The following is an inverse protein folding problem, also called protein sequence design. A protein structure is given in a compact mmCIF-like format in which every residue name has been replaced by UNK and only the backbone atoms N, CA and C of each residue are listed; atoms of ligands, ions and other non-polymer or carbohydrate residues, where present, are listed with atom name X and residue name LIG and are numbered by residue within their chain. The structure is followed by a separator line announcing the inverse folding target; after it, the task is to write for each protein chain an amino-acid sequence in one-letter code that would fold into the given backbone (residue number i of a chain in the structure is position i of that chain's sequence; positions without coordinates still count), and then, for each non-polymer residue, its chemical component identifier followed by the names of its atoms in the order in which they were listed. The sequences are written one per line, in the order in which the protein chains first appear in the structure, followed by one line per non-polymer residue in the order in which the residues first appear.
data_IF_545393187456
#
_entry.id   IF_545393187456
#
_cell.length_a   1.000
_cell.length_b   1.000
_cell.length_c   1.000
_cell.angle_alpha   90.00
_cell.angle_beta   90.00
_cell.angle_gamma   90.00
#
_symmetry.space_group_name_H-M   'P 1'
#
loop_
_entity.id
_entity.type
_entity.pdbx_description
1 polymer ?
#
# COMPACT_ATOMS: atom_id res chain seq x y z
N UNK A 1 5.54 0.11 -1.79
CA UNK A 1 6.94 0.24 -1.85
C UNK A 1 7.29 0.31 -3.11
N UNK A 2 8.00 1.96 -3.27
CA UNK A 2 9.10 2.11 -4.45
C UNK A 2 10.23 1.19 -4.40
N UNK A 3 10.42 0.02 -5.19
CA UNK A 3 11.52 -0.17 -4.58
C UNK A 3 12.98 0.29 -5.62
N UNK A 4 13.73 1.35 -4.92
CA UNK A 4 14.49 1.86 -5.51
C UNK A 4 15.73 0.97 -5.76
N UNK A 5 15.22 -0.04 -6.55
CA UNK A 5 16.13 -1.18 -6.83
C UNK A 5 15.99 -1.52 -8.47
N UNK A 6 16.72 -0.31 -9.08
CA UNK A 6 16.93 -0.42 -10.37
C UNK A 6 18.31 -1.43 -10.49
N UNK A 7 18.15 -2.60 -10.47
CA UNK A 7 19.11 -3.06 -11.27
C UNK A 7 19.12 -2.64 -12.44
N UNK A 8 19.41 -1.84 -13.30
CA UNK A 8 19.28 -1.52 -14.48
C UNK A 8 19.92 -2.44 -15.93
N UNK A 9 19.19 -3.46 -15.95
CA UNK A 9 18.92 -4.75 -16.86
C UNK A 9 18.87 -4.06 -17.95
N UNK A 10 19.46 -3.71 -19.11
CA UNK A 10 19.69 -3.12 -20.28
C UNK A 10 18.18 -3.46 -21.10
N UNK A 11 17.09 -2.44 -21.75
CA UNK A 11 16.03 -2.33 -21.95
C UNK A 11 15.98 -3.51 -23.00
N UNK A 12 16.75 -3.34 -24.04
CA UNK A 12 16.97 -3.49 -25.49
C UNK A 12 17.70 -5.05 -25.30
N UNK A 13 18.80 -5.80 -24.16
CA UNK A 13 19.54 -6.32 -24.55
C UNK A 13 18.58 -7.84 -23.83
N UNK A 14 17.51 -7.39 -22.88
CA UNK A 14 17.11 -8.55 -22.39
C UNK A 14 15.27 -8.09 -22.06
N UNK A 15 14.74 -7.87 -23.37
CA UNK A 15 13.30 -8.02 -23.40
C UNK A 15 12.06 -8.97 -22.62
N UNK A 16 12.50 -10.03 -22.99
CA UNK A 16 11.54 -11.02 -22.39
C UNK A 16 12.03 -11.02 -20.40
N UNK A 17 13.38 -11.29 -20.12
CA UNK A 17 13.26 -11.42 -18.66
C UNK A 17 12.68 -10.52 -17.59
N UNK A 18 12.63 -9.22 -18.12
CA UNK A 18 12.65 -7.62 -17.73
C UNK A 18 10.57 -7.80 -17.20
N UNK A 19 10.38 -8.17 -19.19
CA UNK A 19 8.54 -9.17 -18.62
C UNK A 19 8.02 -9.64 -17.49
N UNK A 20 9.24 -10.61 -17.50
CA UNK A 20 8.62 -11.48 -15.96
C UNK A 20 9.32 -11.39 -15.59
N UNK A 21 10.16 -10.58 -14.82
CA UNK A 21 10.81 -9.99 -13.31
C UNK A 21 9.61 -8.77 -12.94
N UNK A 22 9.06 -8.03 -14.05
CA UNK A 22 7.46 -7.12 -13.70
C UNK A 22 6.64 -7.84 -13.32
N UNK A 23 6.16 -8.94 -14.12
CA UNK A 23 5.26 -9.70 -13.54
C UNK A 23 5.52 -10.42 -12.36
N UNK A 24 6.45 -10.80 -12.15
CA UNK A 24 6.38 -10.98 -10.61
C UNK A 24 6.67 -10.22 -9.78
N UNK A 25 7.36 -9.13 -9.88
CA UNK A 25 7.11 -7.49 -8.92
C UNK A 25 6.12 -7.61 -8.81
N UNK A 26 4.97 -7.25 -10.00
CA UNK A 26 3.41 -7.19 -9.55
C UNK A 26 2.81 -7.93 -9.13
N UNK A 27 2.71 -9.48 -9.10
CA UNK A 27 2.44 -10.33 -8.12
C UNK A 27 2.90 -10.14 -6.59
N UNK A 28 3.86 -10.29 -6.42
CA UNK A 28 4.48 -10.40 -4.95
C UNK A 28 4.45 -8.74 -4.23
N UNK A 29 4.55 -7.68 -5.03
CA UNK A 29 3.99 -5.78 -4.97
C UNK A 29 2.39 -6.14 -4.11
N UNK A 30 1.60 -6.70 -5.24
CA UNK A 30 -0.13 -6.91 -5.32
C UNK A 30 -0.15 -7.60 -3.71
N UNK A 31 0.30 -8.90 -3.50
CA UNK A 31 0.18 -9.56 -2.27
C UNK A 31 0.81 -8.87 -1.16
N UNK A 32 1.99 -8.32 -1.12
CA UNK A 32 2.48 -7.21 0.49
C UNK A 32 1.31 -6.27 0.63
N UNK A 33 0.66 -5.76 -1.30
CA UNK A 33 -0.01 -4.30 -0.10
C UNK A 33 -1.32 -5.05 0.48
N UNK A 34 -1.83 -5.80 0.02
CA UNK A 34 -2.90 -6.77 0.24
C UNK A 34 -2.72 -7.12 1.92
N UNK A 35 -1.95 -7.92 1.92
CA UNK A 35 -1.60 -8.60 3.25
C UNK A 35 -1.13 -7.28 4.52
N UNK A 36 -0.74 -5.99 4.28
CA UNK A 36 -0.35 -5.39 4.93
C UNK A 36 -2.06 -4.38 5.20
N UNK A 37 -2.87 -4.70 4.13
CA UNK A 37 -3.88 -3.92 3.85
C UNK A 37 -4.98 -4.59 5.39
N UNK A 38 -4.99 -6.35 4.95
CA UNK A 38 -5.46 -7.09 5.60
C UNK A 38 -5.35 -6.95 7.48
N UNK A 39 -3.68 -6.44 7.68
CA UNK A 39 -3.41 -6.42 9.12
C UNK A 39 -3.66 -5.48 9.53
N UNK A 40 -3.65 -4.18 8.65
CA UNK A 40 -4.36 -2.63 9.42
C UNK A 40 -6.04 -2.72 9.45
N UNK A 41 -6.43 -3.52 8.77
CA UNK A 41 -8.07 -4.03 8.96
C UNK A 41 -8.16 -5.20 10.45
N UNK A 42 -7.16 -5.99 10.41
CA UNK A 42 -7.43 -6.51 11.81
C UNK A 42 -7.29 -6.14 13.15
N UNK A 43 -6.38 -5.11 12.99
CA UNK A 43 -5.57 -4.12 13.92
C UNK A 43 -7.24 -3.04 14.40
N UNK A 44 -7.27 -2.82 13.62
CA UNK A 44 -8.45 -1.33 13.80
C UNK A 44 -10.27 -1.99 14.00
N UNK A 45 -10.48 -3.58 13.15
CA UNK A 45 -11.57 -4.02 13.67
C UNK A 45 -10.80 -4.62 15.21
N UNK A 46 -9.85 -5.04 15.66
CA UNK A 46 -9.68 -5.72 17.62
C UNK A 46 -9.80 -4.83 18.28
N UNK A 47 -10.15 -3.62 18.14
CA UNK A 47 -9.73 -2.61 19.48
C UNK A 47 -10.99 -1.69 19.74
N UNK A 48 -11.99 -1.83 18.83
CA UNK A 48 -13.28 -1.10 18.85
C UNK A 48 -14.72 -2.25 18.24
N UNK A 49 -15.14 -3.22 18.55
CA UNK A 49 -15.49 -4.53 17.69
C UNK A 49 -16.94 -3.98 17.37
N UNK A 50 -17.52 -3.38 17.05
CA UNK A 50 -18.73 -3.15 16.60
C UNK A 50 -19.01 -1.84 15.72
N UNK A 51 -18.36 -0.78 15.26
CA UNK A 51 -18.79 0.65 14.84
C UNK A 51 -18.14 1.08 13.20
N UNK A 52 -17.22 0.18 13.36
CA UNK A 52 -16.23 0.66 11.80
C UNK A 52 -16.98 0.76 10.50
N UNK A 53 -18.01 1.79 10.30
CA UNK A 53 -18.75 1.71 8.82
C UNK A 53 -17.75 1.21 7.74
N UNK A 54 -18.22 1.02 6.41
CA UNK A 54 -17.23 1.09 5.40
C UNK A 54 -16.44 2.63 5.08
N UNK A 55 -17.14 3.51 5.43
CA UNK A 55 -16.81 4.89 5.17
C UNK A 55 -15.27 4.83 6.52
N UNK A 56 -15.55 4.54 7.52
CA UNK A 56 -14.57 5.02 8.26
C UNK A 56 -13.04 3.66 7.76
N UNK A 57 -13.51 2.62 7.88
CA UNK A 57 -12.61 1.82 7.13
C UNK A 57 -11.70 2.38 5.69
N UNK A 58 -12.65 2.66 4.92
CA UNK A 58 -11.55 3.74 3.72
C UNK A 58 -10.71 4.45 4.19
N UNK A 59 -11.59 5.30 5.41
CA UNK A 59 -10.86 6.98 5.54
C UNK A 59 -9.23 6.25 6.29
N UNK A 60 -9.45 5.15 7.08
CA UNK A 60 -8.41 4.43 7.85
C UNK A 60 -7.28 3.96 7.09
N UNK A 61 -7.78 3.37 5.56
CA UNK A 61 -7.02 2.67 4.59
C UNK A 61 -6.09 3.78 3.53
N UNK A 62 -7.40 5.21 3.65
CA UNK A 62 -6.78 6.14 2.80
C UNK A 62 -5.44 6.67 4.23
N UNK A 63 -5.42 6.61 4.75
CA UNK A 63 -4.68 7.32 5.72
C UNK A 63 -3.34 6.80 6.21
N UNK A 64 -3.37 5.47 5.74
CA UNK A 64 -2.02 4.44 6.00
C UNK A 64 -1.28 4.03 5.00
N UNK A 65 -2.55 4.14 3.64
CA UNK A 65 -1.56 3.84 2.13
C UNK A 65 -1.56 5.37 2.09
N UNK A 66 -1.66 6.08 2.09
CA UNK A 66 -1.27 7.89 1.21
C UNK A 66 -0.29 8.71 2.38
N UNK A 67 0.55 9.21 1.86
CA UNK A 67 1.51 10.16 2.62
C UNK A 67 0.94 11.65 2.78
N UNK A 68 -0.53 11.77 3.35
CA UNK A 68 -0.76 12.84 4.16
C UNK A 68 -0.17 13.23 5.27
N UNK A 69 -0.18 14.72 4.72
CA UNK A 69 0.71 15.55 6.01
C UNK A 69 -1.27 16.35 6.76
N UNK A 70 -1.39 15.62 8.22
CA UNK A 70 -2.75 16.10 8.62
C UNK A 70 -2.03 17.62 8.73
N UNK A 71 -2.84 18.08 8.40
CA UNK A 71 -3.31 20.07 9.13
C UNK A 71 -4.08 19.72 10.20
N UNK A 72 -3.05 19.96 11.49
CA UNK A 72 -4.01 19.82 12.94
C UNK A 72 -4.07 21.30 13.25
N UNK A 73 -3.42 22.05 12.71
CA UNK A 73 -3.84 23.76 12.86
C UNK A 73 -4.94 24.36 12.39
N UNK A 74 -5.44 23.74 11.49
CA UNK A 74 -6.98 24.04 10.58
C UNK A 74 -7.58 23.17 11.68
N UNK A 75 -7.72 22.35 12.48
CA UNK A 75 -8.58 22.01 13.75
C UNK A 75 -8.64 22.40 15.16
N UNK A 76 -7.54 23.25 15.51
CA UNK A 76 -7.45 23.87 16.63
C UNK A 76 -8.59 24.94 16.58
N UNK A 77 -8.94 25.50 15.83
CA UNK A 77 -9.82 26.87 15.46
C UNK A 77 -11.29 26.01 16.03
#
# INVERSE_FOLDING_TARGET
LRLKGEVSLNETAFPNLRRTAQKMLVLFGSTYVCEQTFSVMKINKAHHRSKLSDQHLRSVLRITTTKLTPEFDALAK
#
